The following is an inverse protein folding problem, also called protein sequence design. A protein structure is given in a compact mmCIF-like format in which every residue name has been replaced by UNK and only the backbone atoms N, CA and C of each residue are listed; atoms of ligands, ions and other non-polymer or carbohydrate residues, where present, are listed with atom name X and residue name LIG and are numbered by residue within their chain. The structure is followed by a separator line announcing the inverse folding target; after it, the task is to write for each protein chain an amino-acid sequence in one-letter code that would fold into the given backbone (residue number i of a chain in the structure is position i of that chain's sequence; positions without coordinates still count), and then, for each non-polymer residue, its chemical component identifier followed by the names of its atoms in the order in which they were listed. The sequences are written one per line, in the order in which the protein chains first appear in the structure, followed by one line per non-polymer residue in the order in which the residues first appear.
data_IF_222751271432
#
_entry.id   IF_222751271432
#
_cell.length_a   1.000
_cell.length_b   1.000
_cell.length_c   1.000
_cell.angle_alpha   90.00
_cell.angle_beta   90.00
_cell.angle_gamma   90.00
#
_symmetry.space_group_name_H-M   'P 1'
#
loop_
_entity.id
_entity.type
_entity.pdbx_description
1 polymer ?
#
# COMPACT_ATOMS: atom_id res chain seq x y z
N UNK A 1 50.35 6.93 36.02
CA UNK A 1 48.80 8.14 34.88
C UNK A 1 48.81 8.51 34.08
N UNK A 2 50.05 8.53 32.98
CA UNK A 2 49.88 8.22 31.30
C UNK A 2 49.12 7.45 30.77
N UNK A 3 49.62 6.06 30.93
CA UNK A 3 48.57 4.78 30.71
C UNK A 3 46.94 4.92 30.58
N UNK A 4 46.86 5.03 32.48
CA UNK A 4 45.45 5.30 32.48
C UNK A 4 44.75 6.27 31.73
N UNK A 5 45.04 7.19 31.38
CA UNK A 5 44.19 8.43 30.11
C UNK A 5 44.55 8.31 28.95
N UNK A 6 45.40 6.95 28.57
CA UNK A 6 45.61 6.48 27.18
C UNK A 6 44.06 5.27 27.01
N UNK A 7 44.00 4.73 28.03
CA UNK A 7 43.29 3.84 28.37
C UNK A 7 41.37 4.37 28.09
N UNK A 8 41.76 5.46 29.42
CA UNK A 8 40.31 6.23 29.06
C UNK A 8 39.80 6.98 27.99
N UNK A 9 41.27 7.21 27.18
CA UNK A 9 40.69 7.54 26.08
C UNK A 9 40.24 7.04 24.90
N UNK A 10 41.06 5.77 24.85
CA UNK A 10 40.74 4.45 23.62
C UNK A 10 38.77 4.34 24.48
N UNK A 11 38.66 3.98 25.56
CA UNK A 11 37.33 3.60 26.06
C UNK A 11 36.24 4.32 25.83
N UNK A 12 36.80 6.05 25.58
CA UNK A 12 35.94 7.29 25.26
C UNK A 12 35.73 6.66 23.86
N UNK A 13 36.22 6.93 22.69
CA UNK A 13 36.02 6.25 21.38
C UNK A 13 35.32 5.63 21.05
N UNK A 14 35.67 4.36 22.11
CA UNK A 14 34.74 2.93 21.63
C UNK A 14 33.07 2.63 22.23
N UNK A 15 32.74 3.90 23.07
CA UNK A 15 31.94 4.41 23.44
C UNK A 15 30.95 5.04 22.36
N UNK A 16 31.45 6.04 22.25
CA UNK A 16 31.42 7.01 20.85
C UNK A 16 31.14 6.42 19.40
N UNK A 17 32.04 5.61 18.94
CA UNK A 17 31.75 4.57 18.20
C UNK A 17 30.42 3.62 18.31
N UNK A 18 30.35 3.47 19.39
CA UNK A 18 28.91 2.33 19.93
C UNK A 18 27.58 2.99 19.81
N UNK A 19 27.85 4.10 20.35
CA UNK A 19 26.75 5.33 19.97
C UNK A 19 26.00 5.28 18.46
N UNK A 20 27.47 5.82 18.29
CA UNK A 20 26.82 6.04 16.43
C UNK A 20 26.28 5.03 15.64
N UNK A 21 27.26 4.04 15.75
CA UNK A 21 26.47 2.59 15.31
C UNK A 21 25.14 2.45 15.72
N UNK A 22 24.87 2.17 16.86
CA UNK A 22 23.63 1.89 17.15
C UNK A 22 22.70 2.76 16.95
N UNK A 23 23.00 4.07 16.89
CA UNK A 23 22.12 5.08 15.72
C UNK A 23 21.49 5.30 14.67
N UNK A 24 22.48 4.39 14.05
CA UNK A 24 23.01 4.86 12.49
C UNK A 24 22.25 3.89 12.13
N UNK A 25 22.17 2.30 12.91
CA UNK A 25 21.38 0.94 13.16
C UNK A 25 20.17 0.97 13.41
N UNK A 26 19.49 1.74 14.12
CA UNK A 26 18.43 1.94 14.95
C UNK A 26 17.51 2.72 13.66
N UNK A 27 17.91 4.18 13.19
CA UNK A 27 17.75 5.22 12.28
C UNK A 27 17.13 4.15 10.89
N UNK A 28 18.18 2.89 10.43
CA UNK A 28 17.89 2.25 9.00
C UNK A 28 16.66 1.18 9.51
N UNK A 29 16.45 0.35 10.92
CA UNK A 29 15.92 -0.29 10.66
C UNK A 29 14.45 0.33 10.84
N UNK A 30 14.54 1.53 11.84
CA UNK A 30 13.00 2.39 11.85
C UNK A 30 12.60 2.77 10.55
N UNK A 31 13.71 3.06 9.53
CA UNK A 31 13.17 3.86 8.20
C UNK A 31 12.56 2.78 7.42
N UNK A 32 13.35 1.53 7.89
CA UNK A 32 12.84 0.64 7.06
C UNK A 32 11.56 -0.47 7.03
N UNK A 33 11.09 -0.23 8.60
CA UNK A 33 10.03 -0.71 9.30
C UNK A 33 8.80 0.00 8.30
N UNK A 34 8.79 1.31 8.67
CA UNK A 34 8.30 2.28 8.59
C UNK A 34 7.56 2.10 7.19
N UNK A 35 8.68 2.49 6.04
CA UNK A 35 8.44 2.24 4.83
C UNK A 35 7.84 1.18 4.22
N UNK A 36 7.92 -0.10 4.69
CA UNK A 36 7.55 -1.28 4.68
C UNK A 36 6.09 -1.37 4.78
N UNK A 37 5.77 -1.09 5.72
CA UNK A 37 4.35 -0.83 6.39
C UNK A 37 3.50 0.20 5.19
N UNK A 38 4.32 1.55 5.58
CA UNK A 38 3.38 2.39 5.12
C UNK A 38 3.14 1.81 3.27
N UNK A 39 4.29 0.88 2.66
CA UNK A 39 3.99 0.59 1.53
C UNK A 39 3.23 -0.57 0.93
N UNK A 40 3.37 -1.47 1.84
CA UNK A 40 1.89 -2.92 2.04
C UNK A 40 0.99 -2.53 2.06
N UNK A 41 0.48 -1.43 3.16
CA UNK A 41 -0.59 -0.79 3.57
C UNK A 41 -1.45 -0.23 2.21
N UNK A 42 -0.39 0.96 1.90
CA UNK A 42 -1.04 1.55 0.86
C UNK A 42 -1.09 0.20 -0.87
N UNK A 43 -0.15 -0.68 -1.02
CA UNK A 43 -0.31 -1.34 -2.29
C UNK A 43 -1.53 -2.99 -1.76
N UNK A 44 -1.80 -2.87 -0.72
CA UNK A 44 -2.95 -3.99 -0.74
C UNK A 44 -4.30 -3.44 -0.48
N UNK A 45 -4.39 -2.11 -0.07
CA UNK A 45 -5.25 -1.03 0.33
C UNK A 45 -6.32 -0.87 -1.37
N UNK A 46 -5.08 -0.19 -2.19
CA UNK A 46 -4.64 0.50 -3.72
C UNK A 46 -5.45 -1.19 -4.57
N UNK A 47 -5.11 -2.36 -4.21
CA UNK A 47 -5.04 -3.82 -4.69
C UNK A 47 -6.25 -4.42 -4.14
N UNK A 48 -6.87 -4.05 -3.45
CA UNK A 48 -8.53 -4.59 -2.65
C UNK A 48 -9.32 -3.85 -3.64
N UNK A 49 -9.34 -2.63 -3.30
CA UNK A 49 -10.18 -1.61 -4.34
C UNK A 49 -10.40 -1.57 -5.63
N UNK A 50 -9.35 -1.96 -6.16
CA UNK A 50 -9.13 -1.97 -7.66
C UNK A 50 -9.72 -3.22 -8.36
N UNK A 51 -9.26 -4.48 -7.35
CA UNK A 51 -9.57 -6.01 -7.93
C UNK A 51 -11.57 -6.21 -7.45
N UNK A 52 -12.08 -5.13 -5.92
CA UNK A 52 -13.46 -4.65 -6.43
C UNK A 52 -13.98 -4.18 -6.98
N UNK A 53 -13.73 -3.39 -7.56
CA UNK A 53 -14.22 -2.29 -9.08
C UNK A 53 -14.08 -3.24 -10.16
N UNK A 54 -12.85 -3.72 -10.57
CA UNK A 54 -12.83 -4.78 -11.43
C UNK A 54 -13.64 -6.04 -11.91
N UNK A 55 -14.10 -6.93 -10.80
CA UNK A 55 -15.19 -7.84 -10.33
C UNK A 55 -16.49 -7.32 -10.49
N UNK A 56 -16.93 -6.26 -9.79
CA UNK A 56 -17.98 -5.39 -9.96
C UNK A 56 -18.45 -5.09 -11.28
N UNK A 57 -17.44 -4.29 -12.38
CA UNK A 57 -17.36 -3.79 -13.45
C UNK A 57 -18.04 -5.17 -14.74
N UNK A 58 -17.24 -6.60 -14.06
CA UNK A 58 -17.22 -7.68 -15.16
C UNK A 58 -18.88 -8.20 -14.52
N UNK A 59 -19.18 -8.01 -13.26
CA UNK A 59 -20.80 -8.71 -12.69
C UNK A 59 -21.82 -7.84 -13.62
N UNK A 60 -21.28 -6.45 -13.77
CA UNK A 60 -22.29 -5.79 -14.21
C UNK A 60 -22.14 -5.98 -15.83
N UNK A 61 -21.40 -6.03 -16.15
CA UNK A 61 -21.10 -6.40 -17.75
C UNK A 61 -21.68 -7.57 -18.58
N UNK A 62 -21.90 -9.07 -17.11
CA UNK A 62 -22.64 -10.02 -17.37
C UNK A 62 -24.37 -9.82 -17.52
N UNK A 63 -24.15 -8.82 -16.27
CA UNK A 63 -25.86 -8.79 -15.60
C UNK A 63 -26.51 -7.95 -17.71
N UNK A 64 -25.36 -6.71 -17.58
CA UNK A 64 -25.88 -6.67 -18.95
C UNK A 64 -26.11 -7.06 -20.07
N UNK A 65 -25.35 -7.85 -20.51
CA UNK A 65 -25.81 -9.04 -21.65
C UNK A 65 -26.72 -9.51 -21.61
N UNK A 66 -27.45 -9.91 -20.31
CA UNK A 66 -28.48 -10.83 -20.00
C UNK A 66 -29.47 -9.72 -19.78
N UNK A 67 -30.04 -8.41 -20.24
CA UNK A 67 -30.78 -7.73 -20.37
C UNK A 67 -31.48 -7.28 -18.95
N UNK A 68 -30.75 -7.40 -18.34
CA UNK A 68 -31.28 -7.03 -16.87
C UNK A 68 -30.96 -5.46 -16.59
N UNK A 69 -31.64 -4.94 -15.54
CA UNK A 69 -32.20 -3.95 -15.72
C UNK A 69 -31.15 -2.86 -15.14
N UNK A 70 -30.87 -1.51 -15.45
CA UNK A 70 -29.59 -0.76 -14.65
C UNK A 70 -30.10 -0.83 -13.24
N UNK A 71 -30.80 -0.43 -12.65
CA UNK A 71 -31.63 -0.10 -10.93
C UNK A 71 -31.05 -1.35 -10.17
N UNK A 72 -31.07 -2.55 -10.70
CA UNK A 72 -30.42 -3.71 -10.38
C UNK A 72 -29.22 -4.27 -10.31
N UNK A 73 -28.44 -3.54 -11.13
CA UNK A 73 -27.37 -3.75 -11.31
C UNK A 73 -26.52 -2.77 -10.62
N UNK A 74 -27.30 -1.71 -10.39
CA UNK A 74 -26.87 -0.53 -9.60
C UNK A 74 -26.69 -1.55 -8.00
N UNK A 75 -27.97 -1.85 -7.34
CA UNK A 75 -27.79 -2.68 -6.35
C UNK A 75 -26.78 -3.68 -6.00
N UNK A 76 -27.06 -4.55 -7.19
CA UNK A 76 -26.27 -5.73 -6.96
C UNK A 76 -24.35 -5.70 -7.18
N UNK A 77 -23.81 -4.54 -7.34
CA UNK A 77 -22.57 -4.39 -8.07
C UNK A 77 -22.13 -3.00 -6.98
N UNK A 78 -22.96 -1.85 -6.41
CA UNK A 78 -22.80 -1.01 -5.72
C UNK A 78 -22.09 0.20 -6.65
N UNK A 79 -21.80 -0.10 -8.19
CA UNK A 79 -21.57 0.83 -9.21
C UNK A 79 -22.68 1.96 -9.50
N UNK A 80 -21.84 3.17 -9.74
CA UNK A 80 -22.59 4.50 -10.24
C UNK A 80 -23.69 4.18 -11.11
N UNK A 81 -24.36 4.68 -11.60
CA UNK A 81 -25.18 4.49 -12.95
C UNK A 81 -24.65 4.95 -13.77
N UNK A 82 -23.70 5.93 -13.83
CA UNK A 82 -22.46 6.44 -14.94
C UNK A 82 -21.57 5.82 -15.16
N UNK A 83 -21.38 4.51 -14.36
CA UNK A 83 -20.19 3.39 -14.58
C UNK A 83 -21.15 2.40 -15.23
N UNK A 84 -21.93 2.01 -14.72
CA UNK A 84 -22.82 0.74 -15.72
C UNK A 84 -23.51 1.56 -16.94
N UNK A 85 -24.06 3.12 -17.15
CA UNK A 85 -23.66 3.05 -18.60
C UNK A 85 -22.41 3.53 -19.64
N UNK A 86 -21.47 3.93 -19.19
CA UNK A 86 -20.16 3.32 -19.65
C UNK A 86 -19.95 2.64 -20.11
N UNK A 87 -20.19 1.54 -18.95
CA UNK A 87 -19.67 -0.15 -19.17
C UNK A 87 -20.95 -0.83 -20.17
N UNK A 88 -22.25 -0.46 -20.52
CA UNK A 88 -23.24 -0.15 -21.37
C UNK A 88 -22.90 0.26 -22.67
N UNK A 89 -22.38 1.42 -23.00
CA UNK A 89 -22.09 1.66 -24.48
C UNK A 89 -21.11 1.40 -24.66
N UNK A 90 -19.78 0.73 -23.93
CA UNK A 90 -18.57 -0.07 -24.60
C UNK A 90 -18.94 -1.38 -25.25
N UNK A 91 -20.12 -1.93 -24.71
CA UNK A 91 -20.36 -3.38 -25.24
C UNK A 91 -21.38 -2.92 -26.52
N UNK A 92 -22.02 -1.65 -26.70
CA UNK A 92 -22.67 -1.48 -27.70
C UNK A 92 -21.91 -1.20 -29.17
N UNK A 93 -20.70 -1.16 -28.84
CA UNK A 93 -19.79 -0.36 -29.68
C UNK A 93 -18.77 -1.52 -30.55
N UNK A 94 -18.99 -2.55 -29.29
CA UNK A 94 -18.47 -4.40 -30.52
C UNK A 94 -19.24 -4.71 -30.91
#
# INVERSE_FOLDING_TARGET
EEQNMIDEAQKAKWDEYAIHKASVDTGLQQGLEQGLEQGLAQGLAQGLEKGANQKAREIAKKMLLKNEPIDKIIDFTELSEADVLAIKASLGQS
#
